data_IF_940553685381
#
_entry.id   IF_940553685381
#
_cell.length_a   1.000
_cell.length_b   1.000
_cell.length_c   1.000
_cell.angle_alpha   90.00
_cell.angle_beta   90.00
_cell.angle_gamma   90.00
#
_symmetry.space_group_name_H-M   'P 1'
#
loop_
_entity.id
_entity.type
_entity.pdbx_description
1 polymer ?
#
# COMPACT_ATOMS: atom_id res chain seq x y z
N UNK A 1 -12.93 13.98 -8.52
CA UNK A 1 -11.28 13.77 -7.62
C UNK A 1 -11.23 12.08 -7.03
N UNK A 2 -12.16 11.73 -6.58
CA UNK A 2 -11.98 10.23 -6.00
C UNK A 2 -11.72 8.59 -6.77
N UNK A 3 -12.65 9.25 -8.08
CA UNK A 3 -12.44 8.05 -9.30
C UNK A 3 -10.92 8.46 -9.96
N UNK A 4 -10.56 9.05 -10.05
CA UNK A 4 -8.81 9.40 -10.58
C UNK A 4 -7.98 8.89 -9.76
N UNK A 5 -8.14 9.35 -8.11
CA UNK A 5 -6.91 7.99 -7.58
C UNK A 5 -7.54 6.74 -7.27
N UNK A 6 -8.45 6.46 -7.32
CA UNK A 6 -8.93 5.02 -7.71
C UNK A 6 -8.37 4.33 -8.76
N UNK A 7 -8.45 5.08 -9.78
CA UNK A 7 -7.94 5.00 -11.22
C UNK A 7 -6.35 4.62 -11.42
N UNK A 8 -5.87 5.22 -10.50
CA UNK A 8 -4.38 5.39 -10.19
C UNK A 8 -3.70 4.03 -9.35
N UNK A 9 -4.34 3.90 -8.30
CA UNK A 9 -4.03 2.73 -7.44
C UNK A 9 -4.43 1.42 -8.56
N UNK A 10 -5.87 1.07 -9.03
CA UNK A 10 -5.90 -0.15 -9.29
C UNK A 10 -5.53 -0.17 -11.14
N UNK A 11 -5.15 0.87 -11.55
CA UNK A 11 -4.12 0.75 -13.21
C UNK A 11 -3.16 0.76 -13.48
N UNK A 12 -2.25 0.95 -12.36
CA UNK A 12 -0.94 1.20 -12.52
C UNK A 12 -0.53 -0.05 -13.31
N UNK A 13 0.15 0.79 -14.45
CA UNK A 13 1.38 -0.74 -15.45
C UNK A 13 2.31 0.48 -15.75
N UNK A 14 3.25 -0.44 -15.54
CA UNK A 14 4.79 -0.75 -16.10
C UNK A 14 5.76 -0.95 -17.08
N UNK A 15 6.40 -0.50 -17.42
CA UNK A 15 7.84 -1.20 -18.04
C UNK A 15 8.86 -1.03 -16.93
N UNK A 16 9.54 -2.58 -16.77
CA UNK A 16 10.83 -2.73 -15.64
C UNK A 16 12.10 -2.91 -16.58
N UNK A 17 12.89 -2.05 -16.48
CA UNK A 17 14.02 -2.18 -17.51
C UNK A 17 14.91 -3.02 -16.64
N UNK A 18 15.36 -4.16 -17.02
CA UNK A 18 16.08 -5.39 -16.42
C UNK A 18 17.54 -5.63 -17.44
N UNK A 19 18.64 -5.54 -16.69
CA UNK A 19 20.13 -5.56 -17.62
C UNK A 19 20.24 -4.67 -18.61
N UNK A 20 19.27 -3.57 -19.05
CA UNK A 20 19.45 -2.87 -20.31
C UNK A 20 18.67 -3.41 -21.46
N UNK A 21 17.46 -4.84 -20.72
CA UNK A 21 16.63 -4.69 -21.46
C UNK A 21 14.98 -4.23 -20.91
N UNK A 22 14.14 -4.10 -22.02
CA UNK A 22 12.85 -3.30 -21.66
C UNK A 22 12.02 -5.01 -21.29
N UNK A 23 12.01 -5.25 -20.53
CA UNK A 23 10.96 -6.27 -20.11
C UNK A 23 9.22 -5.63 -19.85
N UNK A 24 8.34 -6.37 -20.35
CA UNK A 24 7.54 -5.91 -21.13
C UNK A 24 6.67 -5.69 -19.87
N UNK A 25 4.85 -4.41 -21.05
CA UNK A 25 4.15 -3.99 -19.67
C UNK A 25 3.47 -5.41 -18.54
N UNK A 26 3.66 -4.91 -17.36
CA UNK A 26 2.56 -5.45 -16.65
C UNK A 26 2.25 -4.73 -15.69
N UNK A 27 0.88 -5.27 -15.62
CA UNK A 27 0.04 -4.60 -14.38
C UNK A 27 0.70 -4.73 -13.33
N UNK A 28 -0.05 -3.78 -12.20
CA UNK A 28 1.23 -3.98 -11.09
C UNK A 28 0.39 -4.50 -10.42
N UNK A 29 0.33 -5.40 -9.55
CA UNK A 29 -0.43 -6.25 -8.61
C UNK A 29 -0.18 -5.78 -7.12
N UNK A 30 0.99 -4.90 -6.65
CA UNK A 30 1.13 -4.20 -5.51
C UNK A 30 1.85 -3.27 -5.74
N UNK A 31 1.46 -2.31 -4.32
CA UNK A 31 2.06 -1.04 -4.56
C UNK A 31 1.97 0.15 -5.15
N UNK A 32 2.09 0.96 -4.61
CA UNK A 32 1.72 2.77 -5.26
C UNK A 32 2.80 2.90 -6.21
N UNK A 33 2.71 3.69 -7.22
CA UNK A 33 3.89 4.42 -8.09
C UNK A 33 4.75 4.89 -7.69
N UNK A 34 6.51 4.20 -7.41
CA UNK A 34 7.47 5.34 -6.69
C UNK A 34 7.87 6.46 -7.70
N UNK A 35 7.53 7.58 -7.77
CA UNK A 35 7.87 8.61 -8.14
C UNK A 35 6.82 9.32 -8.90
N UNK A 36 5.48 8.91 -8.27
CA UNK A 36 4.21 9.56 -9.19
C UNK A 36 4.17 10.84 -7.39
N UNK A 37 3.94 12.39 -7.33
CA UNK A 37 3.86 13.06 -6.89
C UNK A 37 2.48 12.48 -5.63
N UNK A 38 1.26 11.66 -6.48
CA UNK A 38 0.30 11.39 -5.15
C UNK A 38 0.79 10.02 -4.15
N UNK A 39 1.80 9.24 -4.93
CA UNK A 39 2.09 8.32 -3.69
C UNK A 39 2.35 8.86 -2.47
N UNK A 40 3.44 9.45 -2.29
CA UNK A 40 3.93 9.91 -0.69
C UNK A 40 2.31 10.83 0.45
N UNK A 41 1.25 11.08 -0.21
CA UNK A 41 0.50 11.63 0.52
C UNK A 41 -0.70 10.47 0.76
N UNK A 42 -1.04 9.61 0.02
CA UNK A 42 -1.09 8.11 0.13
C UNK A 42 -0.86 7.08 1.06
N UNK A 43 1.02 7.41 0.87
CA UNK A 43 1.12 6.41 1.63
C UNK A 43 1.12 7.15 3.43
N UNK A 44 0.96 8.14 3.58
CA UNK A 44 0.59 8.77 4.88
C UNK A 44 -0.74 8.46 5.02
N UNK A 45 -1.72 8.55 4.26
CA UNK A 45 -2.91 8.59 4.59
C UNK A 45 -2.75 6.97 4.92
N UNK A 46 -2.75 6.01 4.33
CA UNK A 46 -2.72 4.62 5.06
C UNK A 46 -2.03 4.76 6.30
N UNK A 47 -1.16 5.01 6.34
CA UNK A 47 0.05 4.96 8.11
C UNK A 47 -1.01 5.43 8.94
N UNK A 48 -1.92 6.43 9.08
CA UNK A 48 -2.46 7.11 9.76
C UNK A 48 -3.79 6.30 10.21
N UNK A 49 -4.72 5.51 9.33
CA UNK A 49 -5.66 4.76 9.46
C UNK A 49 -5.18 3.60 9.76
N UNK A 50 -4.30 3.16 9.41
CA UNK A 50 -3.47 1.88 9.92
C UNK A 50 -3.42 1.79 11.55
N UNK A 51 -2.82 3.14 12.44
CA UNK A 51 -2.37 3.48 13.69
C UNK A 51 -3.56 3.50 14.20
N UNK A 52 -4.59 4.21 13.71
CA UNK A 52 -5.90 3.73 14.37
C UNK A 52 -6.49 3.01 14.71
N UNK A 53 -6.55 2.43 13.50
CA UNK A 53 -7.07 0.67 13.52
C UNK A 53 -6.04 0.01 14.58
N UNK A 54 -4.94 0.01 14.61
CA UNK A 54 -4.14 -0.63 15.81
C UNK A 54 -4.87 -0.30 17.02
N UNK A 55 -4.16 1.17 17.22
CA UNK A 55 -4.89 2.01 18.58
C UNK A 55 -6.19 1.38 19.26
N UNK A 56 -7.63 1.38 17.96
CA UNK A 56 -8.79 0.69 18.43
C UNK A 56 -8.93 -0.50 18.99
N UNK A 57 -7.93 -1.40 18.28
CA UNK A 57 -7.86 -3.07 18.71
C UNK A 57 -6.93 -2.79 19.98
N UNK A 58 -6.23 -2.01 20.69
CA UNK A 58 -5.52 -2.40 21.67
C UNK A 58 -6.39 -2.11 22.73
N UNK A 59 -7.58 -1.29 22.36
CA UNK A 59 -8.54 -0.63 23.53
C UNK A 59 -9.86 -1.78 23.56
N UNK A 60 -9.72 -2.57 22.65
CA UNK A 60 -10.68 -4.06 22.95
C UNK A 60 -10.19 -4.77 23.54
N UNK A 61 -11.11 -5.70 24.27
CA UNK A 61 -11.00 -7.08 24.99
C UNK A 61 -10.03 -7.56 24.23
N UNK A 62 -8.56 -7.63 24.52
CA UNK A 62 -8.15 -9.00 23.00
C UNK A 62 -8.43 -10.61 23.50
N UNK A 63 -8.55 -10.67 21.90
CA UNK A 63 -9.52 -12.08 22.02
C UNK A 63 -8.37 -12.57 20.83
N UNK A 64 -7.11 -12.29 21.15
CA UNK A 64 -5.82 -12.91 20.91
C UNK A 64 -4.95 -13.30 22.19
N UNK A 65 -4.76 -14.73 22.27
CA UNK A 65 -3.47 -15.25 23.14
C UNK A 65 -2.50 -14.88 22.42
N UNK A 66 -1.25 -14.55 24.12
CA UNK A 66 -0.15 -14.16 23.63
C UNK A 66 0.82 -15.53 23.23
N UNK A 67 1.34 -15.52 22.49
CA UNK A 67 2.42 -16.94 22.22
C UNK A 67 3.73 -16.50 23.03
N UNK A 68 3.08 -17.93 24.04
CA UNK A 68 4.09 -18.09 25.20
C UNK A 68 5.67 -18.37 24.70
N UNK A 69 6.43 -17.99 23.27
CA UNK A 69 7.64 -17.67 22.90
C UNK A 69 8.20 -16.97 22.71
N UNK A 70 6.89 -15.73 22.79
CA UNK A 70 7.53 -14.37 22.70
C UNK A 70 7.53 -13.32 23.79
#
# INVERSE_FOLDING_TARGET
VINWVKACITTPKYFIYVNRELIGFRHCKRGIRQGDPMSPYLFVIAIEVLSKLLAKHIQEPPHFKYHWKC
#
